data_IF_868839756171
#
_entry.id   IF_868839756171
#
_cell.length_a   1.000
_cell.length_b   1.000
_cell.length_c   1.000
_cell.angle_alpha   90.00
_cell.angle_beta   90.00
_cell.angle_gamma   90.00
#
_symmetry.space_group_name_H-M   'P 1'
#
loop_
_entity.id
_entity.type
_entity.pdbx_description
1 polymer ?
#
# COMPACT_ATOMS: atom_id res chain seq x y z
N UNK A 1 30.42 -27.75 40.13
CA UNK A 1 30.61 -26.22 40.35
C UNK A 1 30.04 -25.79 39.29
N UNK A 2 28.93 -25.77 39.37
CA UNK A 2 28.03 -24.15 38.63
C UNK A 2 28.63 -23.02 38.26
N UNK A 3 28.53 -22.85 36.86
CA UNK A 3 28.72 -21.84 35.72
C UNK A 3 27.26 -20.79 35.54
N UNK A 4 26.94 -19.58 35.94
CA UNK A 4 25.70 -19.06 35.50
C UNK A 4 26.20 -18.87 34.06
N UNK A 5 24.77 -18.33 33.73
CA UNK A 5 24.37 -18.05 32.44
C UNK A 5 24.53 -16.58 32.56
N UNK A 6 25.10 -15.81 31.75
CA UNK A 6 24.10 -14.09 31.12
C UNK A 6 23.81 -14.33 30.24
N UNK A 7 22.53 -14.68 29.84
CA UNK A 7 21.51 -14.50 28.45
C UNK A 7 20.79 -13.14 28.70
N UNK A 8 20.08 -13.33 29.59
CA UNK A 8 18.58 -12.70 30.05
C UNK A 8 19.26 -11.03 29.80
N UNK A 9 20.34 -10.33 30.57
CA UNK A 9 20.67 -8.81 29.96
C UNK A 9 20.72 -8.30 28.49
N UNK A 10 21.22 -9.37 28.15
CA UNK A 10 21.53 -8.47 26.32
C UNK A 10 20.16 -8.32 26.15
N UNK A 11 19.20 -9.37 26.04
CA UNK A 11 17.92 -9.70 25.57
C UNK A 11 17.31 -8.43 26.27
N UNK A 12 17.00 -8.55 27.41
CA UNK A 12 16.48 -7.10 27.91
C UNK A 12 16.80 -5.88 27.56
N UNK A 13 18.13 -5.70 27.76
CA UNK A 13 19.05 -4.37 27.19
C UNK A 13 18.34 -3.81 25.51
N UNK A 14 18.51 -5.22 24.77
CA UNK A 14 18.39 -4.88 23.12
C UNK A 14 16.40 -4.55 23.15
N UNK A 15 15.66 -5.29 24.12
CA UNK A 15 14.14 -4.61 24.24
C UNK A 15 14.35 -3.76 24.73
N UNK A 16 14.87 -3.22 25.64
CA UNK A 16 14.55 -1.81 26.10
C UNK A 16 15.26 -0.49 25.53
N UNK A 17 16.57 -0.96 24.60
CA UNK A 17 16.73 -0.05 23.49
C UNK A 17 16.00 -0.04 22.47
N UNK A 18 14.99 -1.14 21.94
CA UNK A 18 13.89 -0.87 21.40
C UNK A 18 12.67 -0.09 21.65
N UNK A 19 12.53 -0.92 22.90
CA UNK A 19 11.38 0.15 23.91
C UNK A 19 12.03 1.73 23.61
N UNK A 20 13.01 1.95 24.36
CA UNK A 20 13.57 3.14 24.26
C UNK A 20 13.30 3.90 22.49
N UNK A 21 13.50 3.71 22.16
CA UNK A 21 13.04 3.98 20.40
C UNK A 21 11.75 4.13 20.40
N UNK A 22 10.60 3.56 20.54
CA UNK A 22 9.96 4.05 21.10
C UNK A 22 9.08 4.63 22.02
N UNK A 23 9.65 4.86 22.77
CA UNK A 23 9.67 5.82 23.93
C UNK A 23 10.05 7.74 24.15
N UNK A 24 10.14 7.89 22.78
CA UNK A 24 10.26 9.70 22.35
C UNK A 24 9.06 9.82 21.78
N UNK A 25 8.09 9.69 22.76
CA UNK A 25 6.98 10.08 22.62
C UNK A 25 6.34 11.79 21.66
N UNK A 26 5.79 11.32 20.59
CA UNK A 26 5.30 11.98 19.50
C UNK A 26 3.83 10.76 20.13
N UNK A 27 2.56 11.56 19.79
CA UNK A 27 1.31 10.47 19.65
C UNK A 27 1.00 10.05 18.48
N UNK A 28 1.06 9.15 17.59
CA UNK A 28 1.02 8.51 16.12
C UNK A 28 -0.11 9.41 15.85
N UNK A 29 -0.07 9.49 14.78
CA UNK A 29 -0.65 10.23 13.61
C UNK A 29 -2.25 9.45 13.50
N UNK A 30 -3.68 10.24 13.54
CA UNK A 30 -4.50 8.96 13.47
C UNK A 30 -4.69 9.19 12.09
N UNK A 31 -4.58 9.70 11.46
CA UNK A 31 -4.40 9.19 9.75
C UNK A 31 -3.22 8.77 9.00
N UNK A 32 -2.28 8.38 9.61
CA UNK A 32 -1.57 7.67 9.69
C UNK A 32 -1.67 6.23 9.76
N UNK A 33 -2.41 6.02 11.26
CA UNK A 33 -3.15 4.89 11.54
C UNK A 33 -4.27 4.36 10.83
N UNK A 34 -4.98 5.07 10.36
CA UNK A 34 -6.12 4.70 9.34
C UNK A 34 -5.52 4.22 7.69
N UNK A 35 -4.40 5.32 7.13
CA UNK A 35 -4.25 4.33 6.00
C UNK A 35 -3.46 3.17 6.21
N UNK A 36 -2.48 3.37 7.04
CA UNK A 36 -1.69 2.25 7.34
C UNK A 36 -2.46 0.88 7.80
N UNK A 37 -3.82 1.35 8.54
CA UNK A 37 -4.74 0.00 8.48
C UNK A 37 -5.28 -0.46 7.20
N UNK A 38 -6.02 0.67 6.74
CA UNK A 38 -6.51 0.12 5.40
C UNK A 38 -5.42 -0.32 4.21
N UNK A 39 -4.28 -0.11 4.14
CA UNK A 39 -3.05 -1.14 3.01
C UNK A 39 -3.22 -2.32 4.09
N UNK A 40 -3.03 -2.73 5.13
CA UNK A 40 -2.35 -4.18 5.76
C UNK A 40 -4.42 -4.88 5.61
N UNK A 41 -5.10 -4.03 5.57
CA UNK A 41 -6.26 -5.00 4.97
C UNK A 41 -6.49 -5.13 3.86
N UNK A 42 -6.07 -4.03 3.08
CA UNK A 42 -6.03 -4.10 1.79
C UNK A 42 -4.76 -5.87 0.76
N UNK A 43 -4.04 -6.09 1.88
CA UNK A 43 -3.07 -7.31 1.74
C UNK A 43 -3.56 -8.20 2.43
N UNK A 44 -4.81 -8.18 3.20
CA UNK A 44 -5.13 -9.42 3.94
C UNK A 44 -6.72 -9.58 2.78
N UNK A 45 -7.11 -8.92 2.35
CA UNK A 45 -8.40 -9.06 1.09
C UNK A 45 -7.91 -9.71 -0.37
N UNK A 46 -6.57 -8.73 -0.77
CA UNK A 46 -6.19 -9.82 -1.81
C UNK A 46 -5.46 -10.81 -1.52
N UNK A 47 -5.17 -11.46 -0.77
CA UNK A 47 -4.51 -12.41 -0.14
C UNK A 47 -5.45 -13.62 -0.19
N UNK A 48 -6.93 -13.11 0.33
CA UNK A 48 -8.00 -14.58 0.47
C UNK A 48 -8.60 -14.24 -0.97
N UNK A 49 -7.98 -13.34 -2.44
CA UNK A 49 -8.19 -14.17 -3.50
C UNK A 49 -7.75 -15.54 -4.12
N UNK A 50 -6.66 -15.87 -3.45
CA UNK A 50 -5.86 -17.00 -3.82
C UNK A 50 -6.96 -18.21 -3.66
N UNK A 51 -8.38 -17.92 -3.08
CA UNK A 51 -9.05 -19.62 -3.25
C UNK A 51 -9.99 -18.76 -4.43
N UNK A 52 -10.14 -18.20 -5.48
CA UNK A 52 -11.06 -18.03 -6.84
C UNK A 52 -10.55 -19.43 -7.37
N UNK A 53 -11.32 -19.83 -8.12
CA UNK A 53 -10.96 -20.12 -9.36
C UNK A 53 -10.57 -19.31 -10.30
N UNK A 54 -9.81 -19.90 -11.36
CA UNK A 54 -9.70 -19.14 -12.26
C UNK A 54 -11.02 -18.58 -13.24
N UNK A 55 -11.98 -19.37 -13.33
CA UNK A 55 -13.12 -18.50 -13.94
C UNK A 55 -13.81 -17.35 -13.06
N UNK A 56 -13.56 -17.26 -11.83
CA UNK A 56 -14.12 -16.35 -11.24
C UNK A 56 -12.90 -15.32 -11.26
N UNK A 57 -11.74 -15.35 -10.89
CA UNK A 57 -10.35 -14.64 -11.31
C UNK A 57 -10.70 -14.10 -12.45
N UNK A 58 -11.02 -14.46 -13.63
CA UNK A 58 -11.12 -13.75 -14.66
C UNK A 58 -12.55 -13.40 -15.22
N UNK A 59 -13.17 -13.08 -13.95
CA UNK A 59 -14.33 -12.89 -14.35
C UNK A 59 -14.63 -11.07 -14.27
N UNK A 60 -15.47 -10.54 -15.38
CA UNK A 60 -15.32 -9.04 -15.76
C UNK A 60 -16.50 -8.50 -14.41
N UNK A 61 -15.93 -7.37 -13.33
CA UNK A 61 -16.86 -6.92 -12.61
C UNK A 61 -17.94 -6.16 -13.51
N UNK A 62 -18.12 -5.96 -14.59
CA UNK A 62 -19.22 -5.61 -15.66
C UNK A 62 -19.05 -6.25 -17.08
N UNK A 63 -20.35 -5.74 -17.77
CA UNK A 63 -19.90 -5.71 -19.13
C UNK A 63 -19.58 -4.82 -19.59
N UNK A 64 -17.88 -5.49 -20.49
CA UNK A 64 -16.96 -4.19 -21.33
C UNK A 64 -15.76 -3.75 -20.03
N UNK A 65 -15.92 -4.11 -18.79
CA UNK A 65 -15.06 -3.96 -17.31
C UNK A 65 -14.30 -4.44 -17.27
N UNK A 66 -12.97 -4.35 -16.78
CA UNK A 66 -12.02 -5.20 -16.61
C UNK A 66 -12.24 -6.44 -15.97
N UNK A 67 -11.66 -7.34 -15.17
CA UNK A 67 -12.14 -8.73 -14.94
C UNK A 67 -11.15 -8.43 -13.61
N UNK A 68 -11.22 -9.51 -11.94
CA UNK A 68 -10.59 -9.41 -10.86
C UNK A 68 -8.88 -9.22 -11.37
N UNK A 69 -8.77 -10.45 -12.19
CA UNK A 69 -7.19 -10.07 -12.67
C UNK A 69 -6.50 -8.94 -12.90
N UNK A 70 -7.15 -8.47 -13.57
CA UNK A 70 -6.93 -6.55 -14.57
C UNK A 70 -7.40 -5.52 -13.09
N UNK A 71 -8.10 -5.60 -12.43
CA UNK A 71 -8.27 -4.83 -11.53
C UNK A 71 -7.09 -4.85 -10.22
N UNK A 72 -6.65 -6.44 -10.02
CA UNK A 72 -5.47 -6.46 -8.71
C UNK A 72 -3.97 -6.35 -9.66
N UNK A 73 -4.14 -5.87 -10.96
CA UNK A 73 -2.60 -6.02 -11.78
C UNK A 73 -2.40 -4.53 -11.85
N UNK A 74 -3.29 -4.16 -11.98
CA UNK A 74 -3.17 -1.88 -12.29
C UNK A 74 -2.68 -1.67 -10.48
N UNK A 75 -2.98 -2.10 -9.47
CA UNK A 75 -2.14 -1.34 -8.33
C UNK A 75 -0.74 -1.17 -8.48
N UNK A 76 -0.44 -1.97 -8.31
CA UNK A 76 1.50 -2.51 -8.18
C UNK A 76 1.85 -1.39 -8.91
N UNK A 77 1.72 -0.75 -10.56
CA UNK A 77 2.59 0.31 -11.35
C UNK A 77 2.20 1.66 -10.35
N UNK A 78 1.06 1.71 -9.59
CA UNK A 78 0.59 2.80 -8.84
C UNK A 78 1.37 2.76 -7.44
N UNK A 79 1.49 1.45 -6.95
CA UNK A 79 1.96 1.96 -5.64
C UNK A 79 3.95 2.07 -5.84
N UNK A 80 4.54 1.41 -6.89
CA UNK A 80 5.87 1.99 -7.36
C UNK A 80 5.96 3.03 -7.34
N UNK A 81 4.93 3.71 -8.36
CA UNK A 81 4.92 5.25 -8.41
C UNK A 81 4.84 6.10 -7.15
N UNK A 82 4.14 5.85 -6.31
CA UNK A 82 4.67 6.65 -5.00
C UNK A 82 5.30 6.33 -4.15
N UNK A 83 5.98 4.80 -3.86
CA UNK A 83 7.11 4.86 -3.38
C UNK A 83 8.19 5.45 -3.91
N UNK A 84 8.22 5.43 -5.62
CA UNK A 84 9.61 5.87 -5.67
C UNK A 84 9.54 7.56 -6.52
N UNK A 85 8.74 7.98 -7.13
CA UNK A 85 8.38 9.12 -7.46
C UNK A 85 7.37 10.18 -6.43
N UNK A 86 6.64 9.82 -5.50
CA UNK A 86 5.75 10.52 -4.84
C UNK A 86 6.59 10.94 -3.19
N UNK A 87 6.69 9.92 -2.53
CA UNK A 87 7.18 9.70 -1.65
C UNK A 87 8.38 10.88 -0.78
N UNK A 88 9.44 10.55 -1.71
CA UNK A 88 10.68 11.09 -1.83
C UNK A 88 10.43 12.73 -1.89
N UNK A 89 9.97 12.99 -2.86
CA UNK A 89 9.29 14.47 -3.14
C UNK A 89 8.35 15.24 -2.81
N UNK A 90 7.41 14.36 -2.15
CA UNK A 90 5.96 15.36 -2.04
C UNK A 90 6.33 16.40 -0.49
N UNK A 91 7.23 16.26 0.67
CA UNK A 91 7.79 16.98 1.46
C UNK A 91 9.15 17.74 1.34
N UNK A 92 9.73 17.32 -0.21
CA UNK A 92 11.11 18.41 -0.28
C UNK A 92 10.59 19.47 -0.73
N UNK A 93 11.95 20.43 -1.27
CA UNK A 93 11.68 21.31 -1.82
C UNK A 93 12.32 21.66 -3.43
N UNK A 94 12.20 20.33 -3.86
CA UNK A 94 12.33 19.51 -5.27
C UNK A 94 11.42 19.73 -5.95
N UNK A 95 11.04 19.59 -6.96
CA UNK A 95 10.13 19.52 -8.23
C UNK A 95 9.84 18.18 -8.14
N UNK A 96 7.97 17.82 -8.25
CA UNK A 96 7.56 16.88 -8.10
C UNK A 96 7.85 16.19 -9.67
N UNK A 97 7.95 14.77 -9.80
CA UNK A 97 8.31 13.89 -10.70
C UNK A 97 6.98 14.32 -11.85
N UNK A 98 7.28 14.42 -13.16
CA UNK A 98 5.51 14.43 -13.55
C UNK A 98 5.21 13.17 -13.46
N UNK A 99 3.43 12.72 -13.40
CA UNK A 99 2.98 11.38 -13.24
C UNK A 99 3.24 11.01 -14.95
N UNK A 100 3.26 9.38 -14.61
CA UNK A 100 3.22 8.58 -16.06
C UNK A 100 1.69 8.74 -16.42
N UNK A 101 1.61 8.18 -17.94
CA UNK A 101 0.36 8.40 -18.80
C UNK A 101 -0.26 7.38 -17.84
N UNK A 102 -1.64 7.55 -17.45
CA UNK A 102 -2.46 6.81 -16.85
C UNK A 102 -3.11 5.62 -17.67
N UNK A 103 -3.12 6.10 -19.13
CA UNK A 103 -3.98 5.10 -19.89
C UNK A 103 -3.47 4.14 -20.38
N UNK A 104 -1.96 4.28 -20.46
CA UNK A 104 -0.93 3.33 -20.77
C UNK A 104 -0.39 2.59 -19.35
N UNK A 105 -0.34 3.38 -18.42
CA UNK A 105 0.13 2.68 -17.72
C UNK A 105 -0.66 1.51 -17.39
N UNK A 106 -2.37 1.83 -16.98
CA UNK A 106 -3.44 1.35 -16.81
C UNK A 106 -3.61 0.04 -18.06
N UNK A 107 -3.39 0.35 -19.35
CA UNK A 107 -3.65 -0.44 -20.47
C UNK A 107 -2.65 -1.88 -20.51
N UNK A 108 -1.36 -1.49 -20.02
CA UNK A 108 -0.40 -1.98 -20.17
C UNK A 108 -0.49 -3.38 -18.73
N UNK A 109 -1.08 -2.73 -17.69
CA UNK A 109 -1.19 -3.63 -16.91
C UNK A 109 -2.27 -4.33 -16.40
N UNK A 110 -3.07 -4.21 -16.80
CA UNK A 110 -4.20 -4.56 -17.48
C UNK A 110 -4.41 -5.93 -18.43
N UNK A 111 -3.40 -5.37 -19.13
CA UNK A 111 -3.41 -6.45 -20.52
C UNK A 111 -2.50 -7.79 -20.27
N UNK A 112 -1.26 -6.99 -19.19
CA UNK A 112 -0.47 -8.77 -18.64
C UNK A 112 -1.02 -9.24 -17.54
N UNK A 113 -1.90 -8.54 -16.32
CA UNK A 113 -2.49 -9.23 -15.56
C UNK A 113 -3.83 -10.57 -16.32
N UNK A 114 -4.35 -10.21 -17.66
CA UNK A 114 -5.34 -10.73 -18.16
C UNK A 114 -4.79 -12.57 -18.73
N UNK A 115 -3.14 -12.37 -18.99
CA UNK A 115 -2.91 -13.48 -19.22
C UNK A 115 -1.92 -14.28 -18.06
N UNK A 116 -1.14 -13.09 -17.14
CA UNK A 116 -0.65 -13.54 -15.82
C UNK A 116 -1.41 -14.63 -14.66
N UNK A 117 -0.82 -15.73 -14.54
CA UNK A 117 -1.31 -15.89 -13.41
C UNK A 117 -1.27 -15.89 -12.17
N UNK A 118 -2.54 -16.28 -11.41
CA UNK A 118 -3.28 -15.18 -10.68
C UNK A 118 -2.39 -15.38 -9.18
N UNK A 119 -1.78 -16.23 -8.79
CA UNK A 119 -0.81 -16.09 -7.65
C UNK A 119 0.21 -15.37 -8.11
N UNK A 120 1.19 -15.02 -9.35
CA UNK A 120 2.19 -14.61 -9.31
C UNK A 120 1.52 -12.61 -9.29
N UNK A 121 0.07 -12.50 -9.52
CA UNK A 121 -0.55 -11.29 -9.78
C UNK A 121 -0.64 -10.72 -8.68
N UNK A 122 -1.12 -11.55 -7.65
CA UNK A 122 -1.65 -11.48 -6.00
C UNK A 122 -0.40 -11.20 -5.34
N UNK A 123 1.06 -12.12 -5.35
CA UNK A 123 2.25 -12.33 -5.04
C UNK A 123 2.92 -10.88 -5.42
N UNK A 124 2.72 -10.13 -6.45
CA UNK A 124 3.27 -8.93 -7.05
C UNK A 124 2.68 -7.65 -6.19
N UNK A 125 1.01 -7.54 -6.52
CA UNK A 125 0.52 -6.72 -5.29
C UNK A 125 0.78 -6.76 -3.59
N UNK A 126 1.32 -7.83 -3.24
CA UNK A 126 1.74 -7.78 -1.89
C UNK A 126 2.35 -7.31 -1.60
N UNK A 127 3.22 -8.19 -2.03
CA UNK A 127 5.15 -7.50 -2.29
C UNK A 127 5.28 -5.52 -2.31
N UNK A 128 4.59 -4.97 -3.24
CA UNK A 128 4.72 -3.53 -3.35
C UNK A 128 3.42 -2.84 -2.38
N UNK A 129 2.59 -3.16 -2.21
CA UNK A 129 2.12 -3.31 -1.24
C UNK A 129 2.30 -2.97 0.44
N UNK A 130 3.33 -4.06 0.56
CA UNK A 130 3.83 -4.23 2.42
C UNK A 130 4.94 -3.23 1.60
N UNK A 131 6.04 -2.49 0.95
CA UNK A 131 6.48 -1.95 0.59
C UNK A 131 5.99 -0.39 0.82
N UNK A 132 5.08 -0.26 0.25
CA UNK A 132 4.11 1.18 0.08
C UNK A 132 3.92 0.93 1.80
N UNK A 133 3.22 0.50 1.63
CA UNK A 133 2.56 0.94 3.70
C UNK A 133 3.93 1.00 4.62
N UNK A 134 5.26 0.10 3.92
CA UNK A 134 6.29 0.49 4.92
C UNK A 134 7.29 2.04 4.81
N UNK A 135 6.94 2.33 3.74
CA UNK A 135 7.43 3.50 3.46
C UNK A 135 6.69 4.91 4.00
N UNK A 136 5.19 4.55 3.94
CA UNK A 136 4.40 5.69 4.60
C UNK A 136 4.29 5.52 5.85
N UNK A 137 4.79 4.33 7.18
CA UNK A 137 5.04 4.15 8.40
C UNK A 137 6.54 4.86 8.55
N UNK A 138 7.37 5.15 8.22
CA UNK A 138 8.26 5.97 8.12
C UNK A 138 8.14 7.21 7.56
N UNK A 139 6.77 8.15 7.24
CA UNK A 139 6.63 9.56 7.52
C UNK A 139 6.60 9.93 8.76
N UNK A 140 7.18 10.73 8.99
CA UNK A 140 6.82 11.70 10.36
C UNK A 140 5.19 12.24 10.43
N UNK A 141 4.97 11.73 12.08
CA UNK A 141 3.35 12.26 12.35
C UNK A 141 3.38 13.38 11.73
N UNK A 142 4.07 14.26 12.30
CA UNK A 142 4.11 15.95 12.06
C UNK A 142 3.51 16.11 10.74
N UNK A 143 4.23 15.65 9.57
CA UNK A 143 4.07 15.88 7.91
C UNK A 143 2.51 15.50 8.12
N UNK A 144 1.53 14.74 8.33
CA UNK A 144 0.36 13.88 8.19
C UNK A 144 -0.61 15.44 7.56
N UNK A 145 -0.60 16.27 8.38
CA UNK A 145 -1.72 17.98 8.09
C UNK A 145 -1.03 18.85 7.50
N UNK A 146 0.77 18.62 7.12
CA UNK A 146 1.09 20.02 6.66
C UNK A 146 0.85 19.49 4.70
N UNK A 147 0.56 20.52 3.69
CA UNK A 147 -0.25 21.07 2.63
C UNK A 147 1.20 20.84 2.07
N UNK A 148 1.05 20.15 0.70
CA UNK A 148 2.15 20.51 -0.25
C UNK A 148 0.98 20.69 -1.21
N UNK A 149 1.94 21.07 -2.67
CA UNK A 149 1.10 21.38 -4.10
C UNK A 149 1.58 20.11 -4.95
N UNK A 150 0.76 19.51 -5.99
CA UNK A 150 0.88 18.83 -6.91
C UNK A 150 0.23 19.83 -7.96
N UNK A 151 1.33 20.38 -9.07
CA UNK A 151 0.47 21.21 -9.70
C UNK A 151 -0.37 22.46 -9.67
N UNK A 152 -1.80 22.39 -9.81
CA UNK A 152 -2.59 23.22 -9.56
C UNK A 152 -3.08 23.11 -7.86
N UNK A 153 -3.33 21.90 -7.55
CA UNK A 153 -3.50 20.90 -6.07
C UNK A 153 -2.64 21.34 -5.02
N UNK A 154 -3.41 21.99 -4.27
CA UNK A 154 -2.81 21.96 -2.45
C UNK A 154 -3.74 20.59 -1.59
N UNK A 155 -2.71 20.07 -1.25
CA UNK A 155 -3.39 18.96 -0.49
C UNK A 155 -2.37 18.25 0.77
N UNK A 156 -2.56 18.02 1.53
CA UNK A 156 -2.21 17.06 2.99
C UNK A 156 -1.67 15.66 2.50
N UNK A 157 -0.79 15.31 2.75
CA UNK A 157 -0.30 13.82 3.18
C UNK A 157 -1.30 12.66 3.21
N UNK A 158 -2.61 13.34 4.35
CA UNK A 158 -3.54 12.39 4.68
C UNK A 158 -4.41 13.04 3.84
N UNK A 159 -4.90 13.70 3.16
CA UNK A 159 -5.98 14.16 1.96
C UNK A 159 -5.14 13.07 0.25
N UNK A 160 -3.94 12.95 0.32
CA UNK A 160 -3.54 12.81 -0.44
C UNK A 160 -3.81 11.01 -0.61
N UNK A 161 -3.41 10.06 0.31
CA UNK A 161 -3.36 8.99 0.58
C UNK A 161 -4.92 8.57 0.96
N UNK A 162 -5.57 9.67 1.40
CA UNK A 162 -7.30 9.22 1.19
C UNK A 162 -7.93 8.69 -0.11
N UNK A 163 -7.43 9.90 -0.65
CA UNK A 163 -7.67 9.76 -2.04
C UNK A 163 -7.41 8.31 -2.50
N UNK A 164 -6.33 7.84 -2.49
CA UNK A 164 -5.40 6.36 -3.15
C UNK A 164 -6.49 5.53 -2.43
N UNK A 165 -7.03 5.37 -0.73
CA UNK A 165 -7.57 4.07 0.04
C UNK A 165 -8.81 4.52 -0.66
N UNK A 166 -9.68 5.43 -1.17
CA UNK A 166 -11.21 5.80 -1.82
C UNK A 166 -11.15 4.94 -3.36
N UNK A 167 -9.84 5.15 -3.84
CA UNK A 167 -9.95 4.12 -5.40
C UNK A 167 -9.70 2.56 -5.07
N UNK A 168 -8.76 1.91 -4.07
CA UNK A 168 -8.85 0.91 -3.28
C UNK A 168 -9.85 0.71 -3.10
N UNK A 169 -10.85 1.34 -2.55
CA UNK A 169 -12.17 0.68 -1.74
C UNK A 169 -13.51 0.61 -3.24
N UNK A 170 -13.17 1.34 -4.02
CA UNK A 170 -14.49 1.44 -5.22
C UNK A 170 -13.84 -0.04 -5.76
N UNK A 171 -12.57 -0.50 -6.15
CA UNK A 171 -12.65 -1.26 -7.08
C UNK A 171 -12.71 -2.62 -6.10
N UNK A 172 -12.28 -2.50 -4.93
CA UNK A 172 -12.54 -4.18 -4.00
C UNK A 172 -13.90 -4.01 -3.49
N UNK A 173 -15.19 -3.32 -3.76
CA UNK A 173 -16.48 -2.97 -3.36
C UNK A 173 -16.79 -3.92 -5.34
N UNK A 174 -16.30 -3.51 -6.30
CA UNK A 174 -16.68 -4.10 -7.46
C UNK A 174 -16.57 -5.47 -7.55
N UNK A 175 -15.45 -5.74 -6.92
CA UNK A 175 -14.81 -7.12 -6.77
C UNK A 175 -15.78 -8.08 -6.00
N UNK A 176 -15.71 -7.49 -4.54
CA UNK A 176 -16.98 -7.86 -3.91
C UNK A 176 -18.26 -8.38 -4.03
N UNK A 177 -18.97 -7.48 -4.78
CA UNK A 177 -20.18 -7.42 -5.62
C UNK A 177 -20.44 -8.04 -6.49
N UNK A 178 -19.11 -8.26 -7.11
CA UNK A 178 -19.12 -9.35 -8.62
C UNK A 178 -19.55 -10.96 -8.20
N UNK A 179 -18.68 -11.10 -6.95
CA UNK A 179 -17.98 -12.42 -6.75
C UNK A 179 -18.91 -12.91 -5.40
N UNK A 180 -19.84 -12.13 -4.77
CA UNK A 180 -20.62 -12.05 -3.58
C UNK A 180 -19.78 -12.55 -2.30
N UNK A 181 -18.45 -12.09 -2.47
CA UNK A 181 -17.72 -12.20 -1.26
C UNK A 181 -17.44 -11.02 0.35
#
# INVERSE_FOLDING_TARGET
>A
MEYLLPVVSEVQSLKFQVLQKYKVGGLVNKHKLEITAHYKQSISFVKSLNTLSENEWRTPVGKGKWTVAEIIGHFRPWDEFVIHQRIPYLLSAEELPKGPDAKETNNRSASKAREEVQQITIDKFITTRVELCNAIEELSDENWERNFTIGKTTLSLYEYFKGLTEHDHHHFNQIKNTLSI
#
